data_IF_456383575596
#
_entry.id   IF_456383575596
#
_cell.length_a   1.000
_cell.length_b   1.000
_cell.length_c   1.000
_cell.angle_alpha   90.00
_cell.angle_beta   90.00
_cell.angle_gamma   90.00
#
_symmetry.space_group_name_H-M   'P 1'
#
loop_
_entity.id
_entity.type
_entity.pdbx_description
1 polymer ?
#
# COMPACT_ATOMS: atom_id res chain seq x y z
N UNK A 1 13.89 4.34 -10.41
CA UNK A 1 13.22 5.71 -10.58
C UNK A 1 12.40 5.48 -9.12
N UNK A 2 11.65 6.40 -8.52
CA UNK A 2 10.92 6.57 -7.36
C UNK A 2 9.61 5.94 -7.82
N UNK A 3 8.94 5.04 -7.46
CA UNK A 3 8.04 4.46 -7.99
C UNK A 3 6.70 3.88 -7.57
N UNK A 4 7.37 3.61 -5.85
CA UNK A 4 6.29 3.36 -5.02
C UNK A 4 6.28 4.47 -3.77
N UNK A 5 4.98 4.03 -3.30
CA UNK A 5 5.23 4.61 -1.63
C UNK A 5 5.85 4.27 -0.35
N UNK A 6 6.84 5.13 0.11
CA UNK A 6 7.86 4.69 1.18
C UNK A 6 6.64 5.54 2.86
N UNK A 7 6.22 5.00 3.49
CA UNK A 7 5.94 5.17 4.65
C UNK A 7 4.50 6.23 4.27
N UNK A 8 4.51 7.76 4.49
CA UNK A 8 2.98 8.27 4.71
C UNK A 8 2.03 7.77 5.83
N UNK A 9 1.08 8.75 5.99
CA UNK A 9 -0.05 8.41 6.84
C UNK A 9 -0.67 9.37 7.62
N UNK A 10 -1.51 9.24 8.38
CA UNK A 10 -2.63 10.07 9.27
C UNK A 10 -1.82 9.77 10.57
N UNK A 11 -2.23 11.09 11.55
CA UNK A 11 -2.32 11.43 13.09
C UNK A 11 -3.89 11.41 13.49
N UNK A 12 -3.61 10.77 15.06
CA UNK A 12 -4.97 11.29 15.45
C UNK A 12 -4.24 11.22 16.96
N UNK A 13 -4.36 12.81 16.95
CA UNK A 13 -4.32 13.18 18.45
C UNK A 13 -5.33 13.03 19.89
N UNK A 14 -5.04 13.00 20.50
CA UNK A 14 -6.03 12.60 21.52
C UNK A 14 -6.56 13.95 22.15
N UNK A 15 -6.02 14.97 21.87
CA UNK A 15 -6.65 16.61 22.52
C UNK A 15 -7.83 17.21 21.77
N UNK A 16 -8.37 16.40 20.22
CA UNK A 16 -8.33 16.29 19.60
C UNK A 16 -10.49 16.05 19.99
N UNK A 17 -11.39 17.05 19.94
CA UNK A 17 -12.94 16.86 19.62
C UNK A 17 -13.42 15.99 19.21
N UNK A 18 -14.03 15.04 20.29
CA UNK A 18 -14.48 13.58 19.94
C UNK A 18 -13.50 12.46 20.39
N UNK A 19 -12.02 12.49 20.05
CA UNK A 19 -11.23 11.33 20.12
C UNK A 19 -10.90 10.80 21.54
N UNK A 20 -11.72 11.56 22.51
CA UNK A 20 -11.56 11.25 24.06
C UNK A 20 -13.14 10.32 25.00
N UNK A 21 -13.64 10.09 23.67
CA UNK A 21 -14.50 9.29 23.82
C UNK A 21 -14.77 8.00 24.73
N UNK A 22 -15.21 8.15 26.02
CA UNK A 22 -15.32 6.51 26.43
C UNK A 22 -16.14 5.15 26.14
N UNK A 23 -15.66 4.23 26.30
CA UNK A 23 -17.18 2.90 26.31
C UNK A 23 -17.14 2.42 27.47
N UNK A 24 -18.05 2.34 28.39
CA UNK A 24 -18.22 1.40 29.31
C UNK A 24 -17.83 0.08 29.27
N UNK A 25 -18.05 -0.62 28.29
CA UNK A 25 -17.09 -1.86 27.76
C UNK A 25 -16.37 -2.30 26.85
N UNK A 26 -15.37 -2.81 26.60
CA UNK A 26 -14.51 -2.73 25.30
C UNK A 26 -15.23 -4.15 24.67
N UNK A 27 -15.37 -3.92 23.71
CA UNK A 27 -16.07 -4.46 22.61
C UNK A 27 -15.28 -6.10 22.29
N UNK A 28 -13.39 -5.21 22.24
CA UNK A 28 -12.75 -6.19 21.81
C UNK A 28 -11.17 -6.82 22.86
N UNK A 29 -10.40 -7.69 22.80
CA UNK A 29 -9.11 -7.56 23.91
C UNK A 29 -8.27 -7.66 23.09
N UNK A 30 -7.04 -7.10 23.20
CA UNK A 30 -5.90 -7.39 22.51
C UNK A 30 -4.55 -8.05 23.59
N UNK A 31 -4.16 -8.77 22.54
CA UNK A 31 -2.86 -9.67 23.41
C UNK A 31 -1.43 -9.85 22.10
N UNK A 32 -0.21 -10.14 23.05
CA UNK A 32 0.98 -10.38 22.23
C UNK A 32 0.25 -11.22 20.99
N UNK A 33 0.94 -11.62 20.08
CA UNK A 33 0.57 -12.65 18.94
C UNK A 33 1.92 -13.67 19.52
N UNK A 34 1.49 -14.64 19.05
CA UNK A 34 2.30 -16.12 19.52
C UNK A 34 2.82 -16.84 18.05
N UNK A 35 3.29 -17.90 18.18
CA UNK A 35 3.99 -18.76 17.13
C UNK A 35 2.15 -19.32 16.40
N UNK A 36 1.38 -19.46 17.68
CA UNK A 36 0.26 -20.75 17.01
C UNK A 36 -0.38 -19.76 16.10
N UNK A 37 0.02 -18.29 16.19
CA UNK A 37 -1.38 -17.82 15.15
C UNK A 37 -0.44 -17.24 14.04
N UNK A 38 0.77 -17.25 13.85
CA UNK A 38 1.39 -17.34 12.30
C UNK A 38 0.09 -17.80 11.39
N UNK A 39 -0.48 -18.68 11.23
CA UNK A 39 -1.35 -19.16 10.11
C UNK A 39 -2.36 -18.01 9.97
N UNK A 40 -3.04 -17.15 10.56
CA UNK A 40 -3.67 -16.44 11.04
C UNK A 40 -3.31 -15.32 10.44
N UNK A 41 -2.41 -14.79 11.22
CA UNK A 41 -1.65 -13.71 10.65
C UNK A 41 -1.56 -13.33 9.14
N UNK A 42 -0.82 -14.55 8.48
CA UNK A 42 -0.49 -14.89 7.27
C UNK A 42 -2.08 -14.69 6.20
N UNK A 43 -3.22 -15.24 6.79
CA UNK A 43 -4.49 -14.79 6.38
C UNK A 43 -4.89 -13.45 6.04
N UNK A 44 -4.79 -12.87 7.82
CA UNK A 44 -5.02 -11.55 7.42
C UNK A 44 -4.25 -10.73 6.85
N UNK A 45 -2.95 -10.71 6.87
CA UNK A 45 -2.11 -9.74 6.19
C UNK A 45 -2.60 -10.01 4.79
N UNK A 46 -2.40 -11.55 3.85
CA UNK A 46 -2.94 -11.72 2.55
C UNK A 46 -4.44 -10.59 2.01
N UNK A 47 -5.05 -11.20 3.40
CA UNK A 47 -6.74 -9.98 2.82
C UNK A 47 -6.22 -8.49 2.92
N UNK A 48 -5.62 -8.18 4.10
CA UNK A 48 -5.30 -6.73 3.75
C UNK A 48 -4.43 -5.89 2.47
N UNK A 49 -4.04 -7.19 2.24
CA UNK A 49 -2.76 -6.60 1.08
C UNK A 49 -3.18 -7.04 -0.29
N UNK A 50 -4.58 -7.38 -0.50
CA UNK A 50 -4.82 -8.61 -1.42
C UNK A 50 -5.31 -7.13 -2.84
N UNK A 51 -5.64 -5.68 -2.73
CA UNK A 51 -5.43 -4.89 -3.13
C UNK A 51 -4.53 -4.12 -3.75
N UNK A 52 -3.05 -4.16 -3.21
CA UNK A 52 -1.81 -3.86 -3.26
C UNK A 52 -0.86 -4.21 -4.61
N UNK A 53 -1.26 -3.81 -5.65
CA UNK A 53 -0.20 -4.10 -6.75
C UNK A 53 1.37 -4.93 -6.62
N UNK A 54 1.92 -4.46 -5.54
CA UNK A 54 3.51 -4.91 -5.01
C UNK A 54 3.29 -5.15 -3.47
N UNK A 55 3.49 -6.22 -3.37
CA UNK A 55 3.38 -6.43 -1.67
C UNK A 55 4.54 -7.27 -1.33
N UNK A 56 4.99 -7.20 -0.09
CA UNK A 56 5.89 -8.36 0.48
C UNK A 56 5.67 -9.39 0.84
N UNK A 57 6.02 -10.87 -0.09
CA UNK A 57 5.49 -12.50 0.57
C UNK A 57 6.11 -12.06 1.99
N UNK A 58 5.79 -13.10 2.30
CA UNK A 58 6.40 -13.16 4.21
C UNK A 58 5.57 -14.98 4.31
N UNK A 59 6.06 -15.88 4.27
CA UNK A 59 6.35 -17.21 4.45
C UNK A 59 6.27 -17.53 6.13
N UNK A 60 6.00 -18.72 6.78
CA UNK A 60 6.10 -18.88 8.07
C UNK A 60 7.31 -18.52 8.98
N UNK A 61 8.39 -19.06 7.83
CA UNK A 61 10.13 -18.68 8.96
C UNK A 61 9.73 -17.21 8.53
N UNK A 62 9.59 -16.50 7.83
CA UNK A 62 9.69 -14.95 7.66
C UNK A 62 9.09 -14.42 9.00
N UNK A 63 7.81 -14.92 9.53
CA UNK A 63 6.88 -14.33 10.21
C UNK A 63 7.47 -14.93 11.58
N UNK A 64 7.74 -15.73 11.66
CA UNK A 64 8.61 -16.32 12.99
C UNK A 64 10.05 -15.77 13.08
N UNK A 65 10.56 -15.48 12.09
CA UNK A 65 11.82 -14.75 12.32
C UNK A 65 11.48 -13.17 12.58
N UNK A 66 10.45 -12.53 12.18
CA UNK A 66 10.34 -11.21 12.16
C UNK A 66 10.29 -10.61 13.85
N UNK A 67 8.81 -11.90 14.01
CA UNK A 67 8.15 -12.06 15.75
C UNK A 67 9.01 -12.11 16.72
N UNK A 68 10.18 -13.11 16.40
CA UNK A 68 10.92 -14.11 17.59
C UNK A 68 12.36 -13.83 17.42
N UNK A 69 12.88 -13.28 16.42
CA UNK A 69 14.68 -14.05 16.31
C UNK A 69 14.83 -12.23 16.54
N UNK A 70 14.30 -11.56 16.67
CA UNK A 70 14.72 -9.95 16.88
C UNK A 70 14.61 -9.89 18.50
N UNK A 71 15.78 -9.01 18.93
CA UNK A 71 15.96 -8.79 20.44
C UNK A 71 14.69 -7.73 20.85
N UNK A 72 13.50 -8.38 21.50
CA UNK A 72 12.47 -7.30 21.85
C UNK A 72 12.67 -5.81 21.69
N UNK A 73 13.78 -5.22 22.71
CA UNK A 73 13.67 -3.66 22.67
C UNK A 73 14.71 -3.35 21.41
N UNK A 74 15.08 -4.27 20.26
CA UNK A 74 15.31 -3.72 19.25
C UNK A 74 14.47 -2.36 18.27
N UNK A 75 15.11 -1.38 17.69
CA UNK A 75 14.41 -0.52 16.85
C UNK A 75 13.86 -1.26 15.74
N UNK A 76 13.86 -2.41 15.84
CA UNK A 76 13.85 -3.23 14.08
C UNK A 76 12.51 -3.93 14.66
N UNK A 77 12.58 -4.65 16.00
CA UNK A 77 11.51 -5.28 16.61
C UNK A 77 10.36 -5.18 16.16
N UNK A 78 9.33 -6.52 15.45
CA UNK A 78 8.14 -6.31 15.33
C UNK A 78 7.44 -6.48 16.72
N UNK A 79 6.78 -5.87 17.11
CA UNK A 79 5.75 -6.56 18.34
C UNK A 79 4.14 -6.51 17.40
N UNK A 80 4.06 -7.70 17.01
CA UNK A 80 2.72 -8.01 16.70
C UNK A 80 1.62 -8.22 18.04
N UNK A 81 0.70 -7.88 17.84
CA UNK A 81 -0.83 -8.10 18.67
C UNK A 81 -1.76 -8.77 17.85
N UNK A 82 -2.57 -9.37 18.45
CA UNK A 82 -4.12 -10.13 17.95
C UNK A 82 -5.15 -9.14 18.51
N UNK A 83 -6.17 -9.09 17.77
CA UNK A 83 -7.21 -8.45 18.45
C UNK A 83 -8.34 -9.43 18.37
N UNK A 84 -9.23 -9.65 19.73
CA UNK A 84 -10.16 -10.69 19.82
C UNK A 84 -11.53 -9.77 20.31
N UNK A 85 -12.32 -10.74 19.78
CA UNK A 85 -14.03 -10.39 20.64
C UNK A 85 -13.96 -10.56 21.76
N UNK A 86 -14.87 -10.35 22.62
CA UNK A 86 -14.93 -11.12 24.12
C UNK A 86 -15.51 -12.76 24.31
N UNK A 87 -15.69 -13.16 22.98
CA UNK A 87 -15.88 -14.73 23.24
C UNK A 87 -14.68 -15.62 22.40
N UNK A 88 -14.01 -14.70 22.59
CA UNK A 88 -12.08 -15.67 21.79
C UNK A 88 -12.14 -15.69 20.44
N UNK A 89 -12.67 -15.22 19.63
CA UNK A 89 -12.69 -15.02 18.27
C UNK A 89 -11.96 -13.50 17.47
N UNK A 90 -10.71 -14.26 16.82
CA UNK A 90 -9.95 -13.17 16.65
C UNK A 90 -10.34 -12.50 15.37
N UNK A 91 -10.36 -11.35 15.31
CA UNK A 91 -11.06 -10.77 14.24
C UNK A 91 -9.97 -9.92 13.47
N UNK A 92 -8.71 -8.99 14.13
CA UNK A 92 -7.42 -8.52 13.51
C UNK A 92 -6.58 -8.91 14.18
N UNK A 93 -5.60 -8.31 13.64
CA UNK A 93 -4.03 -7.95 14.16
C UNK A 93 -3.74 -6.54 13.73
N UNK A 94 -3.00 -6.26 14.98
CA UNK A 94 -2.05 -4.91 14.64
C UNK A 94 -0.21 -4.87 14.61
N UNK A 95 0.59 -4.50 14.39
CA UNK A 95 1.63 -3.87 14.23
C UNK A 95 2.49 -2.21 14.76
N UNK A 96 2.36 -2.29 15.93
CA UNK A 96 3.03 -1.26 16.59
C UNK A 96 4.24 -0.88 17.29
N UNK A 97 5.22 0.09 17.49
CA UNK A 97 5.68 0.63 18.51
C UNK A 97 5.64 2.01 18.75
N UNK A 98 6.50 2.26 20.13
CA UNK A 98 6.27 4.01 20.19
C UNK A 98 7.65 4.32 19.95
N UNK A 99 7.59 5.67 19.70
CA UNK A 99 9.07 6.63 19.88
C UNK A 99 8.22 8.01 20.19
N UNK A 100 9.55 9.01 20.42
CA UNK A 100 8.81 10.42 20.48
C UNK A 100 7.73 10.50 21.09
N UNK A 101 6.33 11.28 20.43
CA UNK A 101 5.50 11.30 21.10
C UNK A 101 4.43 10.45 20.42
N UNK A 102 4.72 9.29 20.24
CA UNK A 102 3.57 8.92 19.28
C UNK A 102 3.62 7.56 19.34
N UNK A 103 2.47 6.54 19.51
CA UNK A 103 2.45 4.67 19.07
C UNK A 103 2.69 4.76 17.18
N UNK A 104 2.95 4.47 16.56
CA UNK A 104 3.41 4.40 15.10
C UNK A 104 2.63 3.42 14.72
N UNK A 105 1.63 3.12 14.70
CA UNK A 105 0.48 1.50 13.97
C UNK A 105 1.19 1.52 12.33
N UNK A 106 2.07 0.69 11.57
CA UNK A 106 2.73 0.24 10.53
C UNK A 106 1.56 -1.02 9.86
N UNK A 107 0.98 -1.92 10.65
CA UNK A 107 0.42 -2.26 9.95
C UNK A 107 -0.57 -2.63 11.12
N UNK A 108 -1.89 -3.10 10.34
CA UNK A 108 -3.27 -2.77 10.81
C UNK A 108 -4.25 -4.08 9.91
N UNK A 109 -4.97 -4.82 10.21
CA UNK A 109 -5.58 -5.62 9.34
C UNK A 109 -6.73 -6.48 9.85
N UNK A 110 -7.83 -6.09 9.36
CA UNK A 110 -9.10 -6.84 10.04
C UNK A 110 -9.58 -7.46 9.22
N UNK A 111 -10.26 -8.85 9.43
CA UNK A 111 -10.91 -9.61 9.04
C UNK A 111 -12.44 -9.39 8.36
N UNK A 112 -12.65 -9.97 7.42
CA UNK A 112 -13.79 -9.85 6.37
C UNK A 112 -14.62 -9.77 7.54
N UNK A 113 -16.13 -9.36 7.02
CA UNK A 113 -17.04 -9.00 8.16
C UNK A 113 -17.50 -8.69 9.83
N UNK A 114 -15.82 -7.89 9.49
CA UNK A 114 -15.77 -7.30 11.02
C UNK A 114 -15.28 -5.57 10.79
N UNK A 115 -16.41 -4.45 11.53
CA UNK A 115 -16.26 -3.11 11.25
C UNK A 115 -15.14 -2.81 11.68
N UNK A 116 -14.33 -2.23 10.29
CA UNK A 116 -13.12 -1.81 10.47
C UNK A 116 -13.20 -0.25 11.72
N UNK A 117 -14.56 0.35 11.92
CA UNK A 117 -15.13 1.54 12.67
C UNK A 117 -14.29 1.37 14.17
N UNK A 118 -15.09 0.14 14.26
CA UNK A 118 -15.54 -0.42 15.78
C UNK A 118 -13.58 -1.20 16.39
N UNK A 119 -12.93 -1.67 15.13
CA UNK A 119 -11.63 -2.16 15.87
C UNK A 119 -10.52 -0.96 15.89
N UNK A 120 -10.92 0.15 15.27
CA UNK A 120 -9.78 1.24 14.85
C UNK A 120 -10.40 2.14 16.39
N UNK A 121 -11.19 2.28 16.99
CA UNK A 121 -11.76 2.88 17.88
C UNK A 121 -11.04 2.26 19.17
N UNK A 122 -11.48 1.01 19.16
CA UNK A 122 -10.93 -0.09 20.23
C UNK A 122 -9.51 0.36 20.40
N UNK A 123 -8.38 -0.32 18.88
CA UNK A 123 -6.93 0.45 19.19
C UNK A 123 -7.17 1.92 19.33
N UNK A 124 -7.53 3.06 19.42
CA UNK A 124 -7.09 4.08 19.71
C UNK A 124 -7.45 4.47 21.24
N UNK A 125 -8.27 3.52 22.11
CA UNK A 125 -8.57 3.40 23.35
C UNK A 125 -7.58 2.87 24.16
N UNK A 126 -7.37 1.55 23.52
CA UNK A 126 -6.05 0.71 24.21
C UNK A 126 -4.36 1.40 24.36
N UNK A 127 -4.12 2.14 22.98
CA UNK A 127 -3.13 2.89 22.66
C UNK A 127 -3.21 4.21 23.59
N UNK A 128 -4.25 4.79 24.11
CA UNK A 128 -4.15 5.63 25.25
C UNK A 128 -4.22 5.36 26.41
N UNK A 129 -4.41 4.38 26.83
CA UNK A 129 -4.23 4.18 27.95
C UNK A 129 -2.98 3.39 28.54
N UNK A 130 -2.50 2.68 27.43
CA UNK A 130 -0.26 2.11 27.64
C UNK A 130 -0.32 3.93 27.39
N UNK A 131 -0.75 4.67 26.89
CA UNK A 131 0.10 6.02 26.77
C UNK A 131 0.07 6.43 28.20
N UNK A 132 -1.20 6.54 29.00
CA UNK A 132 -1.18 6.76 30.46
C UNK A 132 -0.44 6.07 31.27
N UNK A 133 -0.26 5.18 30.98
CA UNK A 133 0.93 3.76 31.87
C UNK A 133 2.23 4.64 31.86
N UNK A 134 2.66 4.53 30.27
CA UNK A 134 3.90 5.09 30.08
C UNK A 134 4.48 6.73 29.96
N UNK A 135 3.26 7.68 30.05
CA UNK A 135 3.60 8.64 30.17
C UNK A 135 4.44 9.29 31.65
N UNK A 136 4.40 9.03 32.80
CA UNK A 136 4.93 9.02 34.19
C UNK A 136 6.40 9.11 34.09
N UNK A 137 6.97 8.10 33.42
CA UNK A 137 8.13 8.20 33.21
C UNK A 137 9.31 8.87 31.97
N UNK A 138 8.14 9.69 31.32
CA UNK A 138 8.88 10.36 30.09
C UNK A 138 9.09 11.58 30.32
N UNK A 139 10.33 12.41 29.37
CA UNK A 139 10.38 13.32 29.36
C UNK A 139 9.57 14.13 28.40
N UNK A 140 9.06 13.68 27.60
CA UNK A 140 7.82 14.09 26.22
C UNK A 140 7.09 12.88 26.35
N UNK A 141 5.62 12.96 26.89
CA UNK A 141 4.50 12.19 26.72
C UNK A 141 3.92 11.92 25.50
N UNK A 142 3.37 10.80 25.14
CA UNK A 142 2.91 10.33 24.10
C UNK A 142 1.56 10.78 24.00
N UNK A 143 1.47 11.92 22.83
CA UNK A 143 -0.08 12.48 22.71
C UNK A 143 -0.76 11.98 21.45
N UNK A 144 -0.19 11.29 20.72
CA UNK A 144 -1.07 10.74 19.25
C UNK A 144 -0.48 9.51 18.92
N UNK A 145 -1.31 8.73 18.41
CA UNK A 145 -0.83 8.05 17.21
C UNK A 145 -0.52 8.05 15.94
N UNK A 146 0.19 7.88 15.12
CA UNK A 146 0.99 7.81 13.93
C UNK A 146 0.16 6.35 13.19
N UNK A 147 -0.88 6.32 12.44
CA UNK A 147 -1.09 5.48 11.92
C UNK A 147 -0.33 5.31 9.81
N UNK A 148 0.97 5.06 10.03
CA UNK A 148 2.29 4.40 9.26
C UNK A 148 1.58 3.85 7.82
N UNK A 149 0.30 3.70 7.53
CA UNK A 149 -0.15 2.81 6.39
C UNK A 149 -0.33 3.02 5.19
N UNK A 150 0.38 4.28 4.88
CA UNK A 150 0.46 4.82 3.67
C UNK A 150 -0.84 5.21 2.85
N UNK A 151 -1.23 6.10 1.83
CA UNK A 151 -1.99 6.78 1.16
C UNK A 151 -4.02 6.23 1.38
N UNK A 152 -3.86 4.84 1.32
CA UNK A 152 -5.00 4.49 1.20
C UNK A 152 -5.49 3.54 1.93
N UNK A 153 -5.36 3.33 3.79
CA UNK A 153 -5.73 2.34 4.04
C UNK A 153 -6.97 2.66 4.25
N UNK A 154 -7.99 1.43 4.54
CA UNK A 154 -9.78 1.38 5.13
C UNK A 154 -9.49 2.03 6.67
N UNK A 155 -8.67 2.67 7.79
CA UNK A 155 -8.76 2.73 8.72
C UNK A 155 -8.82 4.11 8.87
N UNK A 156 -8.61 4.80 8.01
CA UNK A 156 -8.84 6.43 7.27
C UNK A 156 -9.61 6.59 6.88
N UNK A 157 -10.74 5.64 6.48
CA UNK A 157 -12.33 6.07 5.98
C UNK A 157 -13.30 6.04 7.52
N UNK A 158 -12.75 4.51 7.72
CA UNK A 158 -13.14 4.52 9.26
C UNK A 158 -13.20 5.47 10.55
N UNK A 159 -12.01 5.88 10.32
CA UNK A 159 -12.05 7.13 11.73
C UNK A 159 -12.27 8.09 11.08
N UNK A 160 -12.17 8.85 10.00
CA UNK A 160 -12.86 10.17 8.75
C UNK A 160 -12.04 11.39 9.46
N UNK A 161 -12.98 11.75 9.76
CA UNK A 161 -12.40 13.15 10.61
C UNK A 161 -12.15 13.36 12.18
N UNK A 162 -11.46 12.08 12.68
CA UNK A 162 -11.18 12.35 14.04
C UNK A 162 -9.27 12.09 13.57
N UNK A 163 -8.60 11.97 12.52
CA UNK A 163 -7.79 12.08 12.06
C UNK A 163 -6.95 13.34 11.36
N UNK A 164 -6.00 13.53 11.44
CA UNK A 164 -5.35 14.91 10.58
C UNK A 164 -5.31 14.54 9.31
N UNK A 165 -4.78 15.87 8.47
CA UNK A 165 -4.01 16.17 7.07
C UNK A 165 -3.05 14.60 6.96
N UNK A 166 -3.22 14.26 5.64
CA UNK A 166 -2.45 13.10 5.78
C UNK A 166 -1.06 13.95 5.25
N UNK A 167 0.26 13.15 6.07
CA UNK A 167 1.55 12.86 5.53
C UNK A 167 1.61 12.69 4.42
N UNK A 168 2.40 13.03 3.50
CA UNK A 168 2.38 12.52 2.19
C UNK A 168 3.52 11.75 2.56
N UNK A 169 3.52 10.07 1.66
CA UNK A 169 4.40 9.39 1.56
C UNK A 169 5.83 9.57 1.29
N UNK A 170 7.43 9.36 0.87
CA UNK A 170 8.22 9.38 0.24
C UNK A 170 8.37 8.46 -0.67
N UNK A 171 9.11 7.99 -1.37
CA UNK A 171 9.25 6.75 -2.39
C UNK A 171 10.65 6.08 -1.99
N UNK A 172 10.18 4.56 -2.69
CA UNK A 172 11.14 3.57 -2.79
C UNK A 172 11.50 3.83 -4.36
N UNK A 173 12.87 3.62 -4.50
CA UNK A 173 13.45 3.74 -5.43
C UNK A 173 13.37 2.40 -6.23
N UNK A 174 12.97 2.03 -7.21
CA UNK A 174 12.95 0.74 -7.78
C UNK A 174 13.24 0.60 -9.43
N UNK A 175 14.04 -0.42 -9.87
CA UNK A 175 14.74 -0.77 -11.04
C UNK A 175 14.10 -2.24 -11.39
N UNK A 176 13.78 -2.42 -12.55
CA UNK A 176 13.06 -2.99 -13.22
C UNK A 176 14.21 -3.55 -14.79
N UNK A 177 14.88 -4.40 -14.17
CA UNK A 177 16.04 -4.61 -15.65
C UNK A 177 15.93 -4.92 -16.79
N UNK A 178 14.32 -5.78 -16.67
CA UNK A 178 13.84 -6.20 -17.80
C UNK A 178 12.50 -5.84 -18.26
N UNK A 179 12.14 -4.83 -18.59
CA UNK A 179 10.24 -4.26 -18.62
C UNK A 179 9.75 -4.97 -19.68
N UNK A 180 10.06 -5.33 -20.89
CA UNK A 180 9.44 -6.64 -21.80
C UNK A 180 9.06 -7.40 -21.10
N UNK A 181 10.20 -8.34 -20.44
CA UNK A 181 9.42 -9.62 -19.78
C UNK A 181 8.58 -9.90 -18.57
N UNK A 182 9.23 -8.47 -18.45
CA UNK A 182 8.13 -8.59 -16.98
C UNK A 182 6.60 -8.20 -17.62
N UNK A 183 6.43 -6.87 -18.49
CA UNK A 183 5.23 -7.08 -19.05
C UNK A 183 4.40 -8.23 -19.59
N UNK A 184 5.37 -9.21 -19.85
CA UNK A 184 4.83 -10.72 -20.48
C UNK A 184 4.40 -11.34 -18.89
N UNK A 185 5.26 -11.08 -18.31
CA UNK A 185 4.69 -12.09 -17.08
C UNK A 185 3.73 -11.41 -16.13
N UNK A 186 3.01 -10.15 -16.71
CA UNK A 186 1.75 -9.59 -15.65
C UNK A 186 1.14 -9.65 -16.66
N UNK A 187 0.97 -9.91 -18.23
CA UNK A 187 -0.15 -10.28 -19.07
C UNK A 187 -1.26 -10.78 -18.90
N UNK A 188 -1.50 -11.72 -18.06
CA UNK A 188 -2.91 -12.25 -17.76
C UNK A 188 -3.47 -11.11 -16.68
N UNK A 189 -3.09 -10.36 -16.11
CA UNK A 189 -3.57 -9.70 -15.31
C UNK A 189 -4.05 -7.95 -15.77
N UNK A 190 -2.66 -7.70 -17.06
CA UNK A 190 -3.53 -6.30 -17.96
C UNK A 190 -4.92 -6.90 -18.81
N UNK A 191 -4.41 -8.19 -19.25
CA UNK A 191 -5.91 -9.01 -20.23
C UNK A 191 -7.14 -8.60 -19.42
N UNK A 192 -7.26 -9.55 -18.34
CA UNK A 192 -8.44 -9.42 -17.53
C UNK A 192 -8.94 -7.75 -17.10
N UNK A 193 -7.88 -7.13 -16.76
CA UNK A 193 -8.28 -5.81 -16.48
C UNK A 193 -8.69 -4.87 -18.07
N UNK A 194 -8.28 -5.16 -18.91
CA UNK A 194 -8.90 -4.79 -20.49
C UNK A 194 -10.37 -5.48 -20.90
N UNK A 195 -10.61 -6.69 -20.44
CA UNK A 195 -11.39 -7.21 -21.00
C UNK A 195 -12.99 -6.68 -19.89
N UNK A 196 -12.42 -6.05 -18.34
CA UNK A 196 -13.81 -5.82 -17.49
C UNK A 196 -13.84 -4.14 -17.57
N UNK A 197 -12.99 -3.62 -19.12
CA UNK A 197 -13.27 -2.28 -19.55
C UNK A 197 -13.81 -1.57 -20.51
N UNK A 198 -14.17 -0.10 -20.82
CA UNK A 198 -14.74 0.39 -21.89
C UNK A 198 -13.53 -0.28 -23.30
N UNK A 199 -12.42 -0.95 -23.16
CA UNK A 199 -11.95 -1.32 -24.27
C UNK A 199 -11.44 -2.78 -24.54
N UNK A 200 -12.73 -3.36 -23.92
CA UNK A 200 -13.02 -4.98 -24.26
C UNK A 200 -12.94 -5.68 -25.57
N UNK A 201 -11.98 -6.73 -25.55
CA UNK A 201 -11.42 -6.79 -27.04
C UNK A 201 -10.35 -6.15 -28.07
N UNK A 202 -9.93 -5.23 -27.39
CA UNK A 202 -9.05 -4.41 -27.88
C UNK A 202 -7.97 -5.28 -29.03
N UNK A 203 -7.90 -5.02 -30.04
CA UNK A 203 -6.75 -5.14 -30.95
C UNK A 203 -6.00 -3.46 -31.71
N UNK A 204 -5.33 -3.47 -31.28
CA UNK A 204 -3.90 -2.74 -31.84
C UNK A 204 -2.79 -2.55 -31.43
N UNK A 205 -1.50 -1.86 -32.08
CA UNK A 205 -0.66 -1.74 -31.67
C UNK A 205 -0.18 -0.45 -30.73
N UNK A 206 0.04 -0.39 -29.32
CA UNK A 206 0.44 0.88 -28.84
C UNK A 206 2.04 1.16 -28.77
N UNK A 207 2.36 2.15 -29.14
CA UNK A 207 4.09 2.75 -29.26
C UNK A 207 4.42 3.42 -28.06
N UNK A 208 5.17 2.56 -26.92
CA UNK A 208 5.65 3.37 -25.91
C UNK A 208 6.94 4.09 -26.85
N UNK A 209 7.43 5.13 -26.18
CA UNK A 209 8.62 5.69 -26.53
C UNK A 209 9.18 6.72 -25.19
N UNK A 210 10.34 5.87 -24.96
CA UNK A 210 11.45 6.22 -23.57
C UNK A 210 12.61 7.13 -24.24
N UNK A 211 12.29 8.05 -25.83
CA UNK A 211 13.69 8.56 -26.27
C UNK A 211 15.04 7.72 -26.42
N UNK A 212 15.06 7.34 -25.79
CA UNK A 212 16.03 6.49 -25.78
C UNK A 212 16.10 5.09 -26.34
N UNK A 213 14.65 4.74 -25.71
CA UNK A 213 14.01 3.07 -26.23
C UNK A 213 12.89 3.12 -26.71
N UNK A 214 12.71 1.95 -27.14
CA UNK A 214 11.29 2.32 -27.78
C UNK A 214 10.48 0.66 -27.57
N UNK A 215 9.39 0.80 -27.33
CA UNK A 215 8.78 -0.55 -26.60
C UNK A 215 7.23 -0.90 -27.81
N UNK A 216 6.77 -1.62 -28.17
CA UNK A 216 5.42 -2.09 -28.87
C UNK A 216 4.75 -3.16 -27.47
N UNK A 217 3.46 -2.45 -27.68
CA UNK A 217 2.35 -3.87 -26.90
C UNK A 217 1.36 -3.75 -27.98
N UNK A 218 1.68 -5.24 -28.32
CA UNK A 218 0.21 -5.52 -29.58
C UNK A 218 -0.59 -6.86 -29.66
N UNK A 219 -1.97 -6.16 -29.49
CA UNK A 219 -2.72 -6.55 -29.04
C UNK A 219 -4.09 -7.54 -29.59
N UNK A 220 -4.68 -8.50 -29.66
CA UNK A 220 -5.23 -8.95 -30.32
C UNK A 220 -6.34 -9.53 -29.30
N UNK A 221 -7.61 -9.29 -29.82
CA UNK A 221 -9.13 -9.42 -29.16
C UNK A 221 -9.07 -9.44 -27.79
N UNK A 222 -8.26 -8.35 -26.96
CA UNK A 222 -8.02 -8.23 -25.47
C UNK A 222 -6.38 -8.81 -24.92
N UNK A 223 -6.18 -9.49 -25.76
CA UNK A 223 -4.92 -10.31 -25.35
C UNK A 223 -3.44 -10.04 -26.21
N UNK A 224 -2.45 -9.49 -25.04
CA UNK A 224 -1.09 -9.34 -25.37
C UNK A 224 -0.60 -10.32 -26.09
N UNK A 225 -0.12 -10.22 -27.93
CA UNK A 225 0.57 -11.18 -28.14
C UNK A 225 1.65 -10.97 -28.24
N UNK A 226 2.69 -9.24 -28.45
CA UNK A 226 3.97 -9.08 -28.36
C UNK A 226 3.70 -8.08 -27.60
N UNK A 227 5.38 -7.95 -27.27
CA UNK A 227 5.77 -6.88 -26.27
C UNK A 227 7.13 -7.25 -27.37
N UNK A 228 6.96 -5.72 -28.10
CA UNK A 228 8.63 -5.85 -29.18
C UNK A 228 8.70 -4.10 -29.45
N UNK A 229 9.52 -3.98 -30.34
CA UNK A 229 10.24 -2.37 -30.42
C UNK A 229 9.66 -2.02 -31.85
N UNK A 230 10.17 -0.71 -31.91
CA UNK A 230 9.81 -0.23 -33.00
C UNK A 230 10.94 0.89 -33.65
N UNK A 231 10.88 1.38 -34.42
CA UNK A 231 11.76 2.68 -35.23
C UNK A 231 11.00 4.26 -35.33
N UNK A 232 11.15 4.96 -34.39
CA UNK A 232 10.90 6.19 -34.67
C UNK A 232 10.81 7.08 -35.71
N UNK A 233 10.26 7.57 -36.26
CA UNK A 233 10.57 8.64 -37.49
C UNK A 233 11.20 9.98 -36.88
N UNK A 234 10.48 10.57 -36.24
CA UNK A 234 11.44 10.95 -35.50
C UNK A 234 11.74 10.87 -33.81
N UNK A 235 12.51 12.41 -33.09
CA UNK A 235 12.69 11.32 -31.86
C UNK A 235 11.42 11.47 -30.57
N UNK A 236 10.75 12.17 -30.98
CA UNK A 236 8.77 12.07 -30.57
C UNK A 236 7.83 11.01 -31.31
N UNK A 237 8.43 10.38 -31.98
CA UNK A 237 7.40 9.45 -32.66
C UNK A 237 6.63 8.09 -31.44
N UNK A 238 5.05 8.76 -31.43
CA UNK A 238 4.83 6.95 -30.73
C UNK A 238 3.62 7.39 -29.85
N UNK A 239 2.60 6.41 -29.44
CA UNK A 239 1.44 7.11 -29.11
C UNK A 239 1.48 7.12 -28.06
N UNK A 240 2.70 7.11 -27.13
CA UNK A 240 2.56 7.61 -25.52
C UNK A 240 4.19 7.71 -25.74
N UNK A 241 4.05 8.79 -24.97
CA UNK A 241 5.91 9.25 -24.47
C UNK A 241 6.03 9.32 -23.14
N UNK A 242 7.45 8.81 -22.42
CA UNK A 242 7.88 8.52 -21.12
C UNK A 242 9.39 8.91 -20.62
N UNK A 243 9.56 10.69 -20.07
CA UNK A 243 11.51 10.49 -20.13
C UNK A 243 11.85 9.47 -19.64
N UNK A 244 12.95 8.56 -19.81
CA UNK A 244 13.74 7.80 -19.30
C UNK A 244 12.77 6.84 -18.60
N UNK A 245 12.67 6.56 -17.34
CA UNK A 245 12.32 5.61 -16.17
C UNK A 245 10.84 6.44 -15.70
N UNK A 246 10.47 6.88 -15.92
CA UNK A 246 9.32 7.73 -15.68
C UNK A 246 7.56 6.65 -16.22
N UNK A 247 8.09 5.82 -16.70
CA UNK A 247 6.90 4.94 -16.76
C UNK A 247 6.70 3.94 -15.50
N UNK A 248 7.66 3.58 -14.90
CA UNK A 248 7.78 2.89 -14.07
C UNK A 248 6.88 3.43 -12.66
N UNK A 249 6.65 4.60 -12.47
CA UNK A 249 5.63 4.94 -11.72
C UNK A 249 4.46 5.00 -12.14
N UNK A 250 3.82 4.57 -13.47
CA UNK A 250 2.92 4.41 -14.22
C UNK A 250 2.42 2.55 -14.09
N UNK A 251 3.47 1.61 -14.42
CA UNK A 251 3.60 0.98 -14.51
C UNK A 251 3.11 0.07 -13.41
N UNK A 252 3.65 0.65 -11.71
CA UNK A 252 3.34 -0.08 -10.73
C UNK A 252 2.65 0.92 -9.94
N UNK A 253 1.91 1.62 -10.73
CA UNK A 253 0.12 2.17 -9.91
C UNK A 253 0.70 3.84 -8.94
N UNK A 254 2.36 4.13 -8.75
CA UNK A 254 2.14 5.05 -8.23
C UNK A 254 1.60 6.42 -8.54
N UNK A 255 1.73 6.70 -9.77
CA UNK A 255 1.11 7.71 -10.69
C UNK A 255 0.58 7.79 -11.60
N UNK A 256 -0.68 8.02 -11.63
CA UNK A 256 -1.18 8.32 -12.78
C UNK A 256 -0.73 9.06 -13.97
N UNK A 257 -1.67 8.57 -15.17
CA UNK A 257 -1.29 9.56 -16.36
C UNK A 257 -1.15 11.04 -16.20
N UNK A 258 -1.99 11.64 -15.30
CA UNK A 258 -2.72 13.09 -15.48
C UNK A 258 -1.62 13.14 -14.67
N UNK A 259 -0.99 12.67 -13.35
CA UNK A 259 0.03 13.04 -12.53
C UNK A 259 0.93 13.22 -13.45
N UNK A 260 1.34 12.14 -14.10
CA UNK A 260 2.98 12.38 -14.84
C UNK A 260 3.07 13.21 -16.00
N UNK A 261 1.96 13.59 -16.93
CA UNK A 261 1.38 14.73 -17.61
C UNK A 261 1.57 15.89 -17.01
N UNK A 262 1.25 16.24 -15.70
CA UNK A 262 1.78 17.15 -15.11
C UNK A 262 2.77 17.66 -14.26
N UNK A 263 3.26 16.71 -14.11
CA UNK A 263 4.69 16.86 -13.69
C UNK A 263 5.91 16.71 -14.49
N UNK A 264 5.76 15.95 -15.84
CA UNK A 264 6.67 16.16 -16.53
C UNK A 264 6.30 16.50 -18.15
N UNK A 265 6.93 17.63 -19.19
CA UNK A 265 6.59 18.34 -20.16
C UNK A 265 6.84 17.11 -20.98
N UNK A 266 7.66 16.62 -21.27
CA UNK A 266 8.08 15.35 -22.10
C UNK A 266 7.37 14.18 -21.73
N UNK A 267 6.50 14.39 -21.06
CA UNK A 267 5.31 13.40 -20.73
C UNK A 267 4.13 13.26 -21.79
N UNK A 268 3.95 12.97 -22.70
CA UNK A 268 3.02 12.95 -23.84
C UNK A 268 1.75 12.03 -24.61
N UNK A 269 0.83 11.55 -24.35
CA UNK A 269 0.11 10.45 -24.55
C UNK A 269 -1.29 10.72 -25.63
N UNK A 270 -1.90 9.79 -26.73
CA UNK A 270 -2.45 10.30 -27.55
C UNK A 270 -3.69 9.85 -26.82
N UNK A 271 -4.97 10.11 -27.41
CA UNK A 271 -6.05 10.20 -26.70
C UNK A 271 -6.61 8.19 -26.21
N UNK A 272 -6.07 7.61 -27.48
CA UNK A 272 -6.50 6.19 -27.17
C UNK A 272 -5.59 5.34 -26.37
N UNK A 273 -3.78 5.89 -26.14
CA UNK A 273 -3.07 5.33 -25.43
C UNK A 273 -3.13 5.83 -23.96
N UNK A 274 -3.98 7.27 -23.77
CA UNK A 274 -4.18 7.38 -22.59
C UNK A 274 -5.16 6.74 -21.66
N UNK A 275 -6.27 6.08 -22.80
CA UNK A 275 -7.33 5.26 -21.73
C UNK A 275 -6.72 4.11 -21.72
N UNK A 276 -5.85 3.70 -22.82
CA UNK A 276 -5.81 1.94 -22.82
C UNK A 276 -4.56 1.91 -20.97
N UNK A 277 -4.08 2.51 -21.14
CA UNK A 277 -2.47 3.01 -20.30
C UNK A 277 -3.18 3.25 -18.45
N UNK A 278 -4.33 4.12 -18.51
CA UNK A 278 -5.31 4.29 -17.26
C UNK A 278 -5.93 2.82 -16.82
N UNK A 279 -6.42 2.15 -18.33
CA UNK A 279 -6.85 0.82 -17.46
C UNK A 279 -5.92 -0.41 -17.44
N UNK A 280 -5.21 -0.42 -18.05
CA UNK A 280 -3.58 -1.39 -17.68
C UNK A 280 -3.37 -1.27 -16.63
N UNK A 281 -2.77 0.14 -15.74
CA UNK A 281 -2.00 0.12 -15.35
C UNK A 281 -2.75 1.69 -14.07
N UNK A 282 -3.99 1.02 -13.63
CA UNK A 282 -4.89 2.05 -12.66
C UNK A 282 -3.63 2.29 -11.02
N UNK A 283 -3.91 3.94 -10.94
CA UNK A 283 -3.34 4.40 -10.03
C UNK A 283 -3.77 3.72 -8.47
N UNK A 284 -2.91 3.10 -7.90
CA UNK A 284 -3.25 2.18 -6.82
C UNK A 284 -2.04 1.98 -5.48
N UNK A 285 -2.09 2.27 -4.52
CA UNK A 285 -0.90 2.48 -3.69
C UNK A 285 -0.61 0.93 -3.48
N UNK A 286 0.75 0.59 -3.62
CA UNK A 286 1.34 -0.71 -2.98
C UNK A 286 1.88 -0.73 -1.17
N UNK A 287 1.80 -1.76 -1.16
CA UNK A 287 1.71 -2.07 0.63
C UNK A 287 3.35 -2.97 0.51
N UNK A 288 4.56 -2.28 0.82
CA UNK A 288 5.97 -2.57 0.71
C UNK A 288 6.12 -2.57 2.35
N UNK A 289 6.25 -3.31 2.94
CA UNK A 289 6.99 -3.33 4.55
C UNK A 289 8.75 -3.70 4.73
N UNK A 290 9.29 -2.70 5.31
CA UNK A 290 10.47 -3.12 5.63
C UNK A 290 10.49 -4.60 6.15
N UNK A 291 11.81 -5.10 5.75
CA UNK A 291 12.04 -6.41 6.67
C UNK A 291 12.66 -5.53 8.15
N UNK A 292 11.88 -6.40 9.44
CA UNK A 292 12.02 -6.16 10.83
C UNK A 292 13.24 -6.88 11.41
#
# INVERSE_FOLDING_TARGET
EMALNLGGGRAFFWNRASNDKKVDEEPYQMRPATAADIPLLAELYKANTANSPVVRVRDEALWAYEMFATHRESPYARHVYVIETTGGECVAYTEFNHWGRAFHVRELGVRAGHPWRAVALFLTRVLRHKADELNPNRKEPIDQIGFELGEAHPVYEALGRQLEQPRAPYAWYIRLPDLPQFLRHIAPVLEQRLAASVLAGYTGTTRLNFYREQMTLVWQDGNLQEVGTFQPIRLESGDAMFPEQTFLQLLFGYRSVHELDHAFADCYLEEEARILLNILFPKRPSNVIPLG
#
